data_IF_101613101734
#
_entry.id   IF_101613101734
#
_cell.length_a   1.000
_cell.length_b   1.000
_cell.length_c   1.000
_cell.angle_alpha   90.00
_cell.angle_beta   90.00
_cell.angle_gamma   90.00
#
_symmetry.space_group_name_H-M   'P 1'
#
loop_
_entity.id
_entity.type
_entity.pdbx_description
1 polymer ?
#
# COMPACT_ATOMS: atom_id res chain seq x y z
N UNK A 1 -19.87 7.89 -11.26
CA UNK A 1 -19.79 6.84 -12.24
C UNK A 1 -20.72 5.86 -11.37
N UNK A 2 -21.00 4.66 -12.47
CA UNK A 2 -21.72 3.61 -12.56
C UNK A 2 -20.44 2.69 -11.77
N UNK A 3 -19.17 2.93 -12.50
CA UNK A 3 -18.14 1.99 -11.89
C UNK A 3 -17.98 2.13 -10.05
N UNK A 4 -18.01 3.26 -9.37
CA UNK A 4 -17.89 3.62 -8.22
C UNK A 4 -19.37 2.89 -7.31
N UNK A 5 -20.41 3.08 -8.19
CA UNK A 5 -21.55 2.43 -7.64
C UNK A 5 -21.63 0.80 -7.33
N UNK A 6 -20.87 -0.05 -9.04
CA UNK A 6 -20.90 -1.07 -8.63
C UNK A 6 -19.91 -1.81 -7.52
N UNK A 7 -18.45 -1.28 -7.55
CA UNK A 7 -17.91 -1.20 -6.66
C UNK A 7 -18.12 -1.01 -5.30
N UNK A 8 -19.23 -0.35 -5.06
CA UNK A 8 -19.77 0.08 -3.73
C UNK A 8 -20.87 -0.75 -3.18
N UNK A 9 -21.67 -1.68 -4.35
CA UNK A 9 -22.09 -2.64 -3.98
C UNK A 9 -21.77 -3.87 -3.96
N UNK A 10 -20.37 -4.50 -4.76
CA UNK A 10 -20.18 -5.76 -4.05
C UNK A 10 -19.42 -5.13 -2.72
N UNK A 11 -18.44 -4.52 -2.53
CA UNK A 11 -17.66 -4.04 -1.34
C UNK A 11 -18.71 -4.20 -0.36
N UNK A 12 -19.64 -3.70 -0.23
CA UNK A 12 -21.09 -3.87 1.10
C UNK A 12 -21.57 -5.34 0.69
N UNK A 13 -21.69 -6.08 -0.23
CA UNK A 13 -22.46 -7.22 -0.43
C UNK A 13 -21.23 -8.28 0.28
N UNK A 14 -19.69 -7.98 0.29
CA UNK A 14 -18.72 -8.93 0.31
C UNK A 14 -18.62 -8.89 1.86
N UNK A 15 -18.82 -7.64 2.24
CA UNK A 15 -18.76 -7.46 4.32
C UNK A 15 -20.06 -7.57 5.21
N UNK A 16 -21.31 -7.53 4.54
CA UNK A 16 -22.16 -7.87 4.73
C UNK A 16 -22.25 -9.73 5.24
N UNK A 17 -22.16 -10.69 3.89
CA UNK A 17 -21.71 -12.14 3.28
C UNK A 17 -20.59 -12.13 4.68
N UNK A 18 -19.92 -11.77 4.99
CA UNK A 18 -18.83 -11.79 5.80
C UNK A 18 -19.33 -11.73 7.39
N UNK A 19 -20.25 -11.18 7.98
CA UNK A 19 -20.82 -10.50 8.95
C UNK A 19 -21.63 -11.84 9.65
N UNK A 20 -22.05 -12.57 9.07
CA UNK A 20 -22.29 -13.74 9.41
C UNK A 20 -22.10 -14.91 8.96
N UNK A 21 -21.17 -14.97 7.97
CA UNK A 21 -20.62 -16.42 7.61
C UNK A 21 -19.44 -16.92 8.44
N UNK A 22 -18.51 -15.91 9.13
CA UNK A 22 -17.22 -16.23 10.33
C UNK A 22 -16.36 -16.47 9.38
N UNK A 23 -14.66 -16.01 10.06
CA UNK A 23 -13.80 -15.84 8.92
C UNK A 23 -13.39 -16.65 7.79
N UNK A 24 -13.51 -18.08 7.89
CA UNK A 24 -12.99 -18.52 6.31
C UNK A 24 -14.46 -18.95 5.51
N UNK A 25 -14.22 -18.98 4.44
CA UNK A 25 -12.67 -19.03 3.38
C UNK A 25 -12.60 -17.16 3.74
N UNK A 26 -11.31 -16.79 3.63
CA UNK A 26 -10.46 -15.98 3.38
C UNK A 26 -10.77 -14.65 2.09
N UNK A 27 -11.79 -13.47 2.27
CA UNK A 27 -11.92 -12.49 0.93
C UNK A 27 -10.95 -11.90 0.63
N UNK A 28 -10.01 -11.52 -0.15
CA UNK A 28 -9.18 -10.79 -0.59
C UNK A 28 -9.60 -9.63 -0.95
N UNK A 29 -9.65 -8.33 -1.40
CA UNK A 29 -10.03 -6.92 -2.02
C UNK A 29 -9.04 -6.42 -2.54
N UNK A 30 -8.44 -6.61 -3.96
CA UNK A 30 -7.35 -5.56 -3.86
C UNK A 30 -8.26 -4.37 -5.19
N UNK A 31 -7.28 -3.30 -4.62
CA UNK A 31 -8.23 -1.50 -4.90
C UNK A 31 -6.69 -1.13 -5.33
N UNK A 32 -6.65 -0.94 -6.57
CA UNK A 32 -5.63 -0.04 -7.21
C UNK A 32 -6.69 1.59 -7.02
N UNK A 33 -5.79 2.60 -6.98
CA UNK A 33 -5.90 3.62 -6.52
C UNK A 33 -7.29 4.36 -5.87
N UNK A 34 -6.72 3.58 -4.74
CA UNK A 34 -7.82 2.96 -3.62
C UNK A 34 -8.24 5.05 -2.94
N UNK A 35 -7.54 6.13 -3.34
CA UNK A 35 -8.19 7.81 -3.45
C UNK A 35 -9.22 7.52 -4.17
N UNK A 36 -9.01 6.70 -5.05
CA UNK A 36 -10.41 7.12 -6.01
C UNK A 36 -11.49 6.62 -4.97
N UNK A 37 -11.75 5.53 -4.20
CA UNK A 37 -13.02 5.19 -3.19
C UNK A 37 -12.96 5.58 -1.81
N UNK A 38 -11.84 6.14 -1.57
CA UNK A 38 -11.75 6.03 0.03
C UNK A 38 -10.80 7.40 -0.02
N UNK A 39 -11.19 8.78 -0.94
CA UNK A 39 -10.47 9.94 -0.98
C UNK A 39 -10.26 10.42 0.75
N UNK A 40 -9.37 11.41 0.73
CA UNK A 40 -8.75 12.01 1.95
C UNK A 40 -10.44 12.82 2.77
N UNK A 41 -10.37 13.64 1.65
CA UNK A 41 -11.49 14.61 2.11
C UNK A 41 -12.83 14.04 1.38
N UNK A 42 -14.50 14.53 2.32
CA UNK A 42 -15.70 14.04 1.73
C UNK A 42 -15.70 12.41 2.28
N UNK A 43 -17.21 12.58 2.08
CA UNK A 43 -17.72 11.29 2.59
C UNK A 43 -18.21 10.38 1.32
N UNK A 44 -18.62 9.80 1.27
CA UNK A 44 -19.24 8.37 0.71
C UNK A 44 -19.84 7.05 1.17
N UNK A 45 -20.80 6.26 0.57
CA UNK A 45 -20.79 4.80 1.25
C UNK A 45 -19.98 4.26 1.15
N UNK A 46 -19.11 4.26 -0.21
CA UNK A 46 -18.03 3.51 -0.08
C UNK A 46 -16.91 3.68 0.85
N UNK A 47 -16.50 4.70 0.97
CA UNK A 47 -15.26 5.22 1.70
C UNK A 47 -15.99 4.58 3.30
N UNK A 48 -17.11 4.59 4.21
CA UNK A 48 -17.19 4.14 5.25
C UNK A 48 -17.16 2.50 5.13
N UNK A 49 -17.95 2.02 4.24
CA UNK A 49 -17.46 0.64 3.78
C UNK A 49 -15.61 0.40 3.94
N UNK A 50 -14.99 0.65 3.11
CA UNK A 50 -14.11 0.79 3.10
C UNK A 50 -13.00 0.77 4.27
N UNK A 51 -13.47 2.25 5.11
CA UNK A 51 -13.02 2.25 6.59
C UNK A 51 -13.24 1.30 7.30
N UNK A 52 -14.53 0.12 7.52
CA UNK A 52 -14.45 -0.48 8.37
C UNK A 52 -13.64 -1.64 7.71
N UNK A 53 -13.85 -2.24 6.55
CA UNK A 53 -13.12 -3.28 5.98
C UNK A 53 -11.54 -3.29 6.49
N UNK A 54 -11.11 -1.65 6.53
CA UNK A 54 -9.93 -1.73 6.99
C UNK A 54 -9.86 -1.99 8.91
N UNK A 55 -11.20 -1.70 9.57
CA UNK A 55 -10.83 -1.85 10.71
C UNK A 55 -11.09 -2.84 11.29
N UNK A 56 -11.85 -3.75 10.51
CA UNK A 56 -12.99 -4.64 11.20
C UNK A 56 -12.06 -6.07 10.42
N UNK A 57 -12.27 -5.80 8.91
CA UNK A 57 -11.93 -7.13 7.84
C UNK A 57 -11.31 -8.11 8.79
N UNK A 58 -10.20 -7.73 9.08
CA UNK A 58 -9.00 -9.05 9.94
C UNK A 58 -10.22 -9.91 10.77
N UNK A 59 -10.79 -9.58 11.48
CA UNK A 59 -11.56 -11.03 12.39
C UNK A 59 -12.79 -10.98 11.39
N UNK A 60 -13.07 -10.64 10.60
CA UNK A 60 -13.96 -11.30 9.72
C UNK A 60 -13.52 -12.00 8.35
N UNK A 61 -12.41 -11.83 8.26
CA UNK A 61 -11.87 -12.85 6.96
C UNK A 61 -11.29 -12.12 5.67
N UNK A 62 -12.04 -10.26 5.93
CA UNK A 62 -11.87 -10.01 4.74
C UNK A 62 -10.48 -8.93 4.75
N UNK A 63 -9.66 -9.21 3.97
CA UNK A 63 -8.25 -8.40 3.51
C UNK A 63 -7.95 -7.40 2.84
N UNK A 64 -8.44 -6.16 2.59
CA UNK A 64 -8.17 -5.17 1.59
C UNK A 64 -6.59 -4.87 1.50
N UNK A 65 -6.34 -5.13 0.45
CA UNK A 65 -4.55 -4.44 -0.09
C UNK A 65 -5.33 -3.25 -1.05
N UNK A 66 -4.79 -1.88 -0.48
CA UNK A 66 -4.66 -0.92 -1.44
C UNK A 66 -3.56 -0.42 -2.08
N UNK A 67 -3.71 0.09 -3.18
CA UNK A 67 -2.49 0.78 -3.98
C UNK A 67 -2.81 2.49 -3.99
N UNK A 68 -1.61 3.28 -4.11
CA UNK A 68 -1.81 4.66 -4.61
C UNK A 68 -0.59 5.00 -4.51
N UNK A 69 -0.87 6.19 -5.26
CA UNK A 69 0.26 6.73 -5.53
C UNK A 69 1.25 8.18 -4.18
N UNK A 70 0.22 8.58 -3.83
CA UNK A 70 0.44 9.37 -2.48
C UNK A 70 -0.27 8.83 -1.17
N UNK A 71 0.25 8.48 -0.20
CA UNK A 71 -0.59 8.18 1.21
C UNK A 71 -1.67 9.40 1.15
N UNK A 72 -1.08 10.56 1.42
CA UNK A 72 -2.32 12.04 1.19
C UNK A 72 -3.37 11.75 0.81
N UNK A 73 -3.33 11.21 0.09
CA UNK A 73 -4.42 11.28 -1.16
C UNK A 73 -5.84 10.03 -0.55
N UNK A 74 -5.16 9.65 0.64
CA UNK A 74 -6.38 8.22 1.12
C UNK A 74 -6.64 8.95 2.27
N UNK A 75 -8.30 8.68 3.01
CA UNK A 75 -8.60 8.73 4.10
C UNK A 75 -7.55 7.92 5.60
N UNK A 76 -7.05 8.84 6.24
CA UNK A 76 -6.26 8.62 7.34
C UNK A 76 -6.37 7.61 7.96
N UNK A 77 -8.06 7.01 8.34
CA UNK A 77 -8.22 5.70 8.59
C UNK A 77 -7.46 4.62 8.23
N UNK A 78 -7.75 4.41 7.27
CA UNK A 78 -7.27 3.22 6.52
C UNK A 78 -6.23 3.37 6.65
N UNK A 79 -4.86 4.17 6.77
CA UNK A 79 -3.90 4.15 6.30
C UNK A 79 -3.36 3.76 8.08
N UNK A 80 -4.57 4.36 8.96
CA UNK A 80 -3.66 4.09 10.51
C UNK A 80 -4.12 2.58 10.49
N UNK A 81 -5.44 1.55 10.20
CA UNK A 81 -5.44 0.60 10.52
C UNK A 81 -5.12 -0.24 9.43
N UNK A 82 -4.29 0.38 8.69
CA UNK A 82 -3.06 -1.03 7.79
C UNK A 82 -1.89 -1.74 8.80
N UNK A 83 -2.07 -2.80 9.01
CA UNK A 83 -1.75 -3.40 9.61
C UNK A 83 0.10 -3.65 8.88
N UNK A 84 0.16 -3.65 7.06
CA UNK A 84 1.40 -3.78 6.70
C UNK A 84 1.38 -2.86 5.71
N UNK A 85 2.31 -1.81 5.82
CA UNK A 85 2.50 -0.96 4.73
C UNK A 85 4.13 -0.79 3.83
N UNK A 86 3.80 -0.61 2.46
CA UNK A 86 4.72 -1.06 1.52
C UNK A 86 4.96 0.24 1.29
N UNK A 87 6.03 0.79 1.26
CA UNK A 87 6.58 2.82 0.75
C UNK A 87 7.61 2.79 -0.22
N UNK A 88 7.28 2.88 -1.58
CA UNK A 88 8.59 3.28 -2.10
C UNK A 88 9.22 4.48 -2.35
N UNK A 89 9.91 4.90 -3.76
CA UNK A 89 10.78 6.34 -3.42
C UNK A 89 9.15 7.46 -3.25
N UNK A 90 9.99 8.58 -2.39
CA UNK A 90 8.82 9.40 -1.89
C UNK A 90 9.43 10.90 -2.07
N UNK A 91 8.48 11.43 -2.52
CA UNK A 91 9.08 12.78 -2.79
C UNK A 91 9.03 13.83 -1.52
N UNK A 92 10.20 14.36 -1.61
CA UNK A 92 10.36 15.45 -0.43
C UNK A 92 8.83 16.31 -0.10
N UNK A 93 7.66 17.23 -0.82
CA UNK A 93 6.78 17.34 -0.47
C UNK A 93 5.38 16.40 -0.04
N UNK A 94 6.20 14.73 0.10
CA UNK A 94 5.08 14.02 0.65
C UNK A 94 5.25 13.77 2.04
N UNK A 95 6.62 13.82 2.65
CA UNK A 95 6.99 13.33 3.89
C UNK A 95 6.20 13.28 5.10
N UNK A 96 5.51 14.81 5.11
CA UNK A 96 4.51 14.83 5.99
C UNK A 96 2.98 13.83 6.21
N UNK A 97 3.15 13.06 5.40
CA UNK A 97 2.13 12.22 4.94
C UNK A 97 2.36 10.46 5.15
N UNK A 98 3.99 10.47 5.55
CA UNK A 98 4.17 9.33 5.60
C UNK A 98 4.93 9.47 7.49
N UNK A 99 3.95 9.76 8.30
CA UNK A 99 4.47 10.00 9.89
C UNK A 99 4.60 8.54 10.99
N UNK A 100 4.46 7.46 9.97
CA UNK A 100 4.19 6.29 10.58
C UNK A 100 5.92 5.93 10.11
N UNK A 101 6.57 6.17 9.47
CA UNK A 101 7.94 5.84 9.62
C UNK A 101 8.45 7.24 9.94
N UNK A 102 9.74 6.92 10.74
CA UNK A 102 10.77 8.24 11.13
C UNK A 102 11.37 8.72 10.18
N UNK A 103 11.31 10.18 10.54
CA UNK A 103 12.17 11.09 9.51
C UNK A 103 13.73 9.76 8.97
N UNK A 104 14.59 9.73 9.53
CA UNK A 104 15.67 8.60 8.83
C UNK A 104 15.64 8.19 7.67
N UNK A 105 14.72 7.07 8.09
CA UNK A 105 13.98 6.11 7.29
C UNK A 105 13.08 7.35 5.65
N UNK A 106 12.05 8.33 5.78
CA UNK A 106 11.45 8.80 5.39
C UNK A 106 12.83 9.73 4.21
N UNK A 107 13.95 10.55 5.06
CA UNK A 107 14.85 10.57 4.05
C UNK A 107 15.59 9.69 2.88
N UNK A 108 15.84 8.59 3.58
CA UNK A 108 16.20 7.72 3.07
C UNK A 108 15.51 7.25 1.53
N UNK A 109 14.43 7.09 1.91
CA UNK A 109 13.41 6.65 1.34
C UNK A 109 13.34 7.69 -0.42
N UNK A 110 13.69 9.03 0.06
CA UNK A 110 13.50 9.88 -0.86
C UNK A 110 14.75 9.41 -2.10
N UNK A 111 15.31 8.98 -1.61
CA UNK A 111 16.90 8.00 -2.22
C UNK A 111 16.93 6.81 -3.24
N UNK A 112 15.73 6.70 -2.57
CA UNK A 112 15.17 5.19 -3.51
C UNK A 112 15.28 4.93 -4.99
N UNK A 113 16.08 4.06 -5.17
CA UNK A 113 16.12 3.46 -6.85
C UNK A 113 14.88 2.41 -6.99
N UNK A 114 14.60 2.52 -8.53
CA UNK A 114 13.51 1.37 -8.60
C UNK A 114 13.71 0.28 -8.19
N UNK A 115 12.40 -0.51 -7.77
CA UNK A 115 12.03 -1.54 -7.37
C UNK A 115 12.60 -1.84 -5.66
N UNK A 116 13.02 -0.53 -4.79
CA UNK A 116 13.32 -0.79 -3.53
C UNK A 116 12.42 0.19 -2.86
N UNK A 117 11.88 -0.42 -1.81
CA UNK A 117 11.07 -0.33 -0.94
C UNK A 117 11.54 -0.11 0.38
N UNK A 118 10.51 0.09 1.74
CA UNK A 118 10.66 -0.10 2.97
C UNK A 118 9.22 -1.00 3.23
N UNK A 119 8.88 -1.57 4.42
CA UNK A 119 7.88 -2.73 4.78
C UNK A 119 7.97 -2.04 6.41
N UNK A 120 6.75 -1.91 6.68
CA UNK A 120 6.49 -1.84 7.93
C UNK A 120 5.44 -2.20 8.29
N UNK A 121 5.62 -3.56 9.41
CA UNK A 121 4.99 -4.18 9.96
C UNK A 121 4.98 -4.55 11.41
N UNK A 122 4.55 -4.67 11.89
CA UNK A 122 4.22 -5.07 13.46
C UNK A 122 4.85 -6.11 14.08
N UNK A 123 5.37 -7.12 13.04
CA UNK A 123 6.08 -8.77 13.54
C UNK A 123 7.71 -8.20 13.20
N UNK A 124 7.77 -7.45 12.97
CA UNK A 124 9.55 -6.66 12.51
C UNK A 124 9.62 -5.24 13.59
N UNK A 125 10.82 -5.18 14.34
CA UNK A 125 10.44 -3.86 15.57
C UNK A 125 11.05 -2.80 14.36
N UNK A 126 11.53 -2.74 13.39
CA UNK A 126 12.03 -1.69 12.57
C UNK A 126 11.39 -1.66 11.74
N UNK A 127 11.18 -0.83 10.51
CA UNK A 127 10.73 -1.03 9.25
C UNK A 127 11.82 -1.70 8.04
N UNK A 128 11.43 -2.29 7.44
CA UNK A 128 12.31 -3.43 6.88
C UNK A 128 12.68 -2.97 4.85
N UNK A 129 13.89 -2.10 4.69
CA UNK A 129 14.35 -1.84 3.52
C UNK A 129 14.25 -3.28 2.76
N UNK A 130 13.62 -3.27 1.26
CA UNK A 130 13.59 -4.80 0.95
C UNK A 130 13.50 -4.35 -0.97
N UNK A 131 14.46 -4.97 -1.66
CA UNK A 131 14.66 -4.88 -2.95
C UNK A 131 13.27 -5.87 -4.19
N UNK A 132 12.57 -5.27 -4.34
CA UNK A 132 11.83 -6.37 -5.21
C UNK A 132 12.38 -6.68 -6.55
N UNK A 133 12.78 -8.06 -7.08
CA UNK A 133 13.50 -8.20 -8.61
C UNK A 133 12.43 -7.51 -9.59
N UNK A 134 13.23 -7.29 -10.75
CA UNK A 134 12.48 -7.27 -11.43
C UNK A 134 11.25 -7.96 -12.44
N UNK A 135 10.24 -7.66 -12.96
CA UNK A 135 8.86 -8.69 -13.04
C UNK A 135 9.53 -9.17 -14.28
N UNK A 136 9.50 -11.06 -14.08
CA UNK A 136 9.58 -11.64 -15.69
C UNK A 136 8.58 -11.52 -16.35
N UNK A 137 7.47 -10.40 -15.92
CA UNK A 137 6.51 -10.26 -16.96
C UNK A 137 6.32 -8.98 -17.65
N UNK A 138 7.20 -8.76 -18.00
CA UNK A 138 7.35 -6.90 -18.49
C UNK A 138 6.81 -6.92 -19.71
N UNK A 139 5.75 -5.51 -19.99
CA UNK A 139 4.63 -5.67 -20.87
C UNK A 139 5.19 -4.62 -22.29
N UNK A 140 6.94 -5.21 -21.89
CA UNK A 140 8.07 -4.52 -23.06
C UNK A 140 9.56 -5.45 -22.85
N UNK A 141 10.01 -5.57 -24.11
CA UNK A 141 11.18 -6.09 -23.80
C UNK A 141 12.52 -5.00 -22.80
N UNK A 142 12.15 -4.14 -23.27
CA UNK A 142 12.95 -2.98 -22.25
C UNK A 142 12.60 -3.05 -21.03
N UNK A 143 11.34 -2.83 -20.34
CA UNK A 143 10.96 -3.07 -19.12
C UNK A 143 11.81 -4.41 -18.65
N UNK A 144 11.71 -5.81 -19.64
CA UNK A 144 11.85 -7.27 -18.94
C UNK A 144 13.73 -7.08 -18.91
N UNK A 145 14.48 -6.34 -19.13
CA UNK A 145 15.73 -6.07 -18.71
C UNK A 145 16.14 -5.16 -17.42
N UNK A 146 16.82 -5.30 -16.26
CA UNK A 146 16.93 -4.92 -15.12
C UNK A 146 18.14 -3.56 -15.56
N UNK A 147 17.95 -2.77 -15.42
CA UNK A 147 18.93 -1.42 -15.54
C UNK A 147 20.25 -1.73 -15.48
N UNK A 148 21.14 -1.29 -16.35
CA UNK A 148 22.23 -2.25 -15.57
C UNK A 148 22.98 -1.30 -14.54
N UNK A 149 23.40 -2.80 -14.07
CA UNK A 149 23.72 -2.10 -12.42
C UNK A 149 25.42 -1.48 -12.26
N UNK A 150 25.36 -0.38 -12.00
CA UNK A 150 27.22 0.21 -11.69
C UNK A 150 27.76 -0.45 -10.12
N UNK A 151 28.32 -0.81 -9.99
CA UNK A 151 29.37 -0.92 -8.73
C UNK A 151 29.21 -0.21 -7.42
N UNK A 152 28.78 1.25 -8.29
CA UNK A 152 29.28 2.11 -7.38
C UNK A 152 27.17 2.51 -6.13
N UNK A 153 26.45 1.73 -7.24
CA UNK A 153 25.43 1.56 -6.67
C UNK A 153 24.85 0.41 -5.91
N UNK A 154 25.49 -0.56 -6.15
CA UNK A 154 25.37 -1.64 -5.02
C UNK A 154 26.07 -1.24 -3.80
N UNK A 155 27.00 -0.83 -3.92
CA UNK A 155 28.09 0.05 -2.48
C UNK A 155 27.08 0.99 -2.07
N UNK A 156 26.85 1.70 -2.31
CA UNK A 156 25.36 2.81 -1.97
C UNK A 156 24.22 2.23 -1.69
N UNK A 157 23.56 1.18 -1.95
CA UNK A 157 22.56 0.58 -1.14
C UNK A 157 23.13 -0.42 -0.34
N UNK A 158 23.84 -0.95 0.04
CA UNK A 158 24.36 -1.47 1.01
C UNK A 158 24.73 -0.57 2.48
N UNK A 159 25.28 0.64 1.54
CA UNK A 159 25.40 1.78 2.73
C UNK A 159 23.90 2.28 3.33
N UNK A 160 23.01 2.11 2.77
CA UNK A 160 22.06 2.26 3.01
C UNK A 160 21.04 1.35 3.80
N UNK A 161 21.76 0.39 4.48
CA UNK A 161 21.47 -0.90 4.80
C UNK A 161 22.31 -0.70 6.39
N UNK A 162 22.95 -0.09 5.96
CA UNK A 162 23.53 0.05 7.74
C UNK A 162 23.47 1.68 8.24
#
# INVERSE_FOLDING_TARGET
>A
SAQRFVVGALLSRIFEEKQGSGREPLRFIVLDELNKYAPRTGTSPIKEVLVDIAARGRSLGVILIGAQQSAGDVDGNIIRNASIKVVGRLDAGEADDYRFLSPEVRERASRFLPGTMVIDQPLIPAPLPVRFPFPAFATCVAESQPPPRTDDEEKAMFEVLR
#
